data_IF_896154533220
#
_entry.id   IF_896154533220
#
_cell.length_a   1.000
_cell.length_b   1.000
_cell.length_c   1.000
_cell.angle_alpha   90.00
_cell.angle_beta   90.00
_cell.angle_gamma   90.00
#
_symmetry.space_group_name_H-M   'P 1'
#
loop_
_entity.id
_entity.type
_entity.pdbx_description
1 polymer ?
#
# COMPACT_ATOMS: atom_id res chain seq x y z
N UNK A 1 14.61 15.11 -9.86
CA UNK A 1 14.05 15.92 -9.49
C UNK A 1 13.59 14.79 -8.23
N UNK A 2 12.97 15.31 -7.21
CA UNK A 2 13.21 14.56 -6.18
C UNK A 2 11.68 14.12 -5.94
N UNK A 3 11.39 12.21 -5.53
CA UNK A 3 9.76 12.29 -5.27
C UNK A 3 9.16 13.02 -4.31
N UNK A 4 8.19 13.64 -4.32
CA UNK A 4 7.45 14.02 -2.99
C UNK A 4 6.69 13.17 -2.52
N UNK A 5 5.99 13.14 -1.26
CA UNK A 5 4.86 12.18 -0.59
C UNK A 5 4.06 13.28 0.45
N UNK A 6 3.38 13.51 0.63
CA UNK A 6 2.39 14.75 0.86
C UNK A 6 1.46 13.90 1.55
N UNK A 7 1.44 14.23 3.18
CA UNK A 7 -0.04 13.73 4.05
C UNK A 7 -0.57 14.74 4.59
N UNK A 8 -1.74 14.80 4.35
CA UNK A 8 -2.73 15.72 4.90
C UNK A 8 -3.64 15.02 5.37
N UNK A 9 -4.11 14.61 6.50
CA UNK A 9 -5.79 13.91 6.56
C UNK A 9 -6.49 15.06 6.49
N UNK A 10 -6.89 16.46 6.02
CA UNK A 10 -8.05 17.52 5.73
C UNK A 10 -8.10 16.73 4.34
N UNK A 11 -7.07 17.75 3.67
CA UNK A 11 -7.07 17.30 2.12
C UNK A 11 -7.23 15.93 1.25
N UNK A 12 -6.53 14.65 2.22
CA UNK A 12 -6.28 13.42 1.46
C UNK A 12 -6.31 12.51 2.41
N UNK A 13 -8.00 12.70 3.09
CA UNK A 13 -8.25 11.34 4.09
C UNK A 13 -7.95 10.57 3.85
N UNK A 14 -6.91 9.43 4.93
CA UNK A 14 -6.64 7.90 4.62
C UNK A 14 -5.33 7.69 3.98
N UNK A 15 -5.29 8.59 2.70
CA UNK A 15 -3.70 8.58 1.63
C UNK A 15 -3.16 9.53 1.47
N UNK A 16 -2.61 9.78 0.63
CA UNK A 16 -1.15 11.38 0.39
C UNK A 16 -1.46 11.67 -0.89
N UNK A 17 -0.73 12.69 -1.24
CA UNK A 17 -0.72 13.32 -2.73
C UNK A 17 0.83 12.94 -3.11
N UNK A 18 1.26 13.06 -4.33
CA UNK A 18 2.62 12.78 -4.77
C UNK A 18 3.07 13.57 -6.20
N UNK A 19 4.56 13.72 -5.80
CA UNK A 19 4.97 14.36 -7.26
C UNK A 19 6.03 13.15 -7.78
N UNK A 20 5.84 12.68 -8.71
CA UNK A 20 7.29 11.98 -9.19
C UNK A 20 7.84 13.05 -10.58
N UNK A 21 8.77 13.62 -10.44
CA UNK A 21 9.39 14.14 -11.16
C UNK A 21 9.94 13.03 -12.80
N UNK A 22 9.92 13.85 -14.28
CA UNK A 22 10.60 13.22 -15.26
C UNK A 22 11.16 14.52 -15.29
N UNK A 23 12.03 13.52 -17.00
CA UNK A 23 12.63 15.05 -17.43
C UNK A 23 12.06 15.93 -17.80
N UNK A 24 12.56 17.22 -18.25
CA UNK A 24 12.35 18.45 -19.38
C UNK A 24 10.86 18.85 -18.27
N UNK A 25 11.15 19.08 -17.08
CA UNK A 25 10.03 19.79 -15.98
C UNK A 25 8.43 19.12 -16.38
N UNK A 26 8.40 17.82 -16.49
CA UNK A 26 7.56 17.18 -16.65
C UNK A 26 7.48 16.04 -15.47
N UNK A 27 6.24 15.72 -14.78
CA UNK A 27 6.38 14.75 -14.16
C UNK A 27 4.98 14.09 -13.99
N UNK A 28 4.68 13.20 -12.92
CA UNK A 28 3.51 12.45 -12.81
C UNK A 28 2.79 13.31 -11.08
N UNK A 29 1.50 13.65 -11.12
CA UNK A 29 1.21 14.60 -9.89
C UNK A 29 -0.18 13.21 -9.27
N UNK A 30 -0.16 13.24 -8.42
CA UNK A 30 -1.86 12.50 -7.91
C UNK A 30 -1.80 12.82 -6.77
N UNK A 31 -3.15 12.43 -6.34
CA UNK A 31 -3.97 12.36 -5.04
C UNK A 31 -4.71 11.52 -5.20
N UNK A 32 -5.28 10.88 -4.00
CA UNK A 32 -6.37 10.02 -3.75
C UNK A 32 -6.48 10.23 -1.59
N UNK A 33 -8.01 10.14 -1.91
CA UNK A 33 -7.95 10.10 -0.50
C UNK A 33 -9.60 9.62 -0.15
N UNK A 34 -10.03 9.47 0.80
CA UNK A 34 -11.62 8.96 1.10
C UNK A 34 -12.45 9.81 0.92
N UNK A 35 -13.65 9.87 -0.14
CA UNK A 35 -14.70 10.96 -0.01
C UNK A 35 -14.49 11.90 -0.30
N UNK A 36 -13.68 12.26 -1.07
CA UNK A 36 -13.05 13.54 -2.02
C UNK A 36 -13.69 13.68 -3.37
N UNK A 37 -13.39 14.80 -3.77
CA UNK A 37 -13.62 14.83 -5.49
C UNK A 37 -12.62 15.11 -6.17
N UNK A 38 -11.51 13.90 -6.27
CA UNK A 38 -9.92 14.14 -6.45
C UNK A 38 -9.59 14.70 -7.54
N UNK A 39 -10.87 15.03 -8.51
CA UNK A 39 -10.64 16.23 -10.12
C UNK A 39 -10.39 17.63 -9.20
N UNK A 40 -11.15 18.04 -8.24
CA UNK A 40 -10.90 19.08 -7.79
C UNK A 40 -10.05 19.57 -6.74
N UNK A 41 -9.72 18.54 -6.22
CA UNK A 41 -8.79 18.43 -4.97
C UNK A 41 -7.35 18.57 -5.84
N UNK A 42 -7.17 17.74 -7.05
CA UNK A 42 -6.37 17.88 -8.17
C UNK A 42 -5.58 19.18 -8.44
N UNK A 43 -6.78 19.71 -9.16
CA UNK A 43 -6.71 20.89 -9.89
C UNK A 43 -6.09 22.00 -8.87
N UNK A 44 -6.62 21.89 -7.91
CA UNK A 44 -6.36 23.02 -6.58
C UNK A 44 -4.57 23.20 -6.21
N UNK A 45 -4.25 21.60 -5.84
CA UNK A 45 -3.41 21.29 -5.61
C UNK A 45 -2.14 21.82 -6.81
N UNK A 46 -2.26 21.57 -7.69
CA UNK A 46 -1.19 22.17 -8.91
C UNK A 46 -1.37 23.47 -9.09
N UNK A 47 -2.65 24.38 -8.65
CA UNK A 47 -2.52 26.03 -9.08
C UNK A 47 -1.67 26.18 -7.41
N UNK A 48 -1.71 25.85 -6.51
CA UNK A 48 -0.95 25.78 -5.48
C UNK A 48 0.39 25.70 -5.80
N UNK A 49 1.04 24.83 -6.31
CA UNK A 49 2.05 24.42 -6.78
C UNK A 49 2.76 25.86 -8.13
N UNK A 50 2.10 26.54 -8.92
CA UNK A 50 2.41 27.33 -9.67
C UNK A 50 1.99 27.31 -10.68
N UNK A 51 2.28 27.35 -11.96
CA UNK A 51 1.85 27.14 -13.72
C UNK A 51 2.25 26.04 -14.01
N UNK A 52 0.96 25.41 -14.40
CA UNK A 52 1.35 23.96 -15.19
C UNK A 52 0.59 23.73 -16.09
N UNK A 53 0.52 22.91 -16.92
CA UNK A 53 -0.38 22.23 -18.49
C UNK A 53 -0.19 20.73 -18.18
N UNK A 54 -1.66 20.47 -18.40
CA UNK A 54 -1.90 18.72 -18.34
C UNK A 54 -1.76 18.06 -19.30
N UNK A 55 -0.58 17.26 -19.72
CA UNK A 55 -0.84 16.53 -20.74
C UNK A 55 -1.99 15.17 -20.62
N UNK A 56 -2.14 14.54 -19.54
CA UNK A 56 -3.16 13.67 -19.39
C UNK A 56 -3.49 13.77 -18.07
N UNK A 57 -4.78 13.24 -17.45
CA UNK A 57 -5.20 12.99 -16.82
C UNK A 57 -6.53 11.89 -16.73
N UNK A 58 -6.24 11.03 -15.21
CA UNK A 58 -6.71 9.22 -15.18
C UNK A 58 -7.13 9.67 -13.67
N UNK A 59 -8.38 8.51 -13.67
CA UNK A 59 -9.04 8.62 -12.44
C UNK A 59 -9.18 6.93 -12.49
N UNK A 60 -9.26 6.25 -11.55
CA UNK A 60 -9.28 5.04 -10.86
C UNK A 60 -9.95 4.78 -9.74
N UNK A 61 -10.20 3.88 -9.34
CA UNK A 61 -10.69 3.37 -7.54
C UNK A 61 -9.27 2.76 -7.66
N UNK A 62 -8.86 2.98 -6.50
CA UNK A 62 -7.54 1.97 -5.93
C UNK A 62 -8.20 1.26 -4.65
N UNK A 63 -7.54 -0.39 -4.87
CA UNK A 63 -8.13 -1.13 -3.63
C UNK A 63 -6.99 -0.97 -2.84
N UNK A 64 -7.88 -0.93 -1.05
CA UNK A 64 -6.74 -1.15 -0.55
C UNK A 64 -7.12 -1.78 0.64
N UNK A 65 -7.68 -3.05 0.84
CA UNK A 65 -8.06 -3.96 1.98
C UNK A 65 -7.24 -5.17 1.30
N UNK A 66 -6.22 -5.25 0.94
CA UNK A 66 -4.93 -6.38 0.48
C UNK A 66 -5.91 -7.77 -0.18
N UNK A 67 -5.30 -8.98 -0.18
CA UNK A 67 -5.89 -9.83 -1.04
C UNK A 67 -7.24 -10.02 -0.51
N UNK A 68 -8.01 -11.03 -1.62
CA UNK A 68 -8.70 -11.76 -1.14
C UNK A 68 -8.43 -12.99 -0.32
N UNK A 69 -9.70 -13.81 -0.49
CA UNK A 69 -9.73 -14.60 0.84
C UNK A 69 -8.69 -15.92 -0.32
N UNK A 70 -10.00 -16.08 -1.22
CA UNK A 70 -9.25 -17.24 -2.10
C UNK A 70 -9.04 -16.39 -3.50
N UNK A 71 -7.65 -16.35 -4.46
CA UNK A 71 -7.85 -16.15 -5.44
C UNK A 71 -7.55 -16.87 -6.12
N UNK A 72 -7.57 -18.44 -5.74
CA UNK A 72 -7.75 -19.33 -6.77
C UNK A 72 -9.05 -20.27 -6.00
N UNK A 73 -9.96 -20.70 -6.93
CA UNK A 73 -11.21 -21.39 -6.15
C UNK A 73 -11.50 -22.47 -7.87
N UNK A 74 -11.40 -23.51 -7.94
CA UNK A 74 -11.52 -24.37 -8.68
C UNK A 74 -10.56 -24.33 -9.96
N UNK A 75 -11.47 -23.77 -10.82
CA UNK A 75 -10.70 -23.51 -12.05
C UNK A 75 -10.32 -21.98 -12.82
N UNK A 76 -11.38 -21.55 -11.64
CA UNK A 76 -10.89 -19.89 -11.02
C UNK A 76 -9.88 -19.32 -10.76
N UNK A 77 -8.28 -18.26 -11.44
CA UNK A 77 -7.47 -18.14 -11.08
C UNK A 77 -7.41 -16.27 -10.85
N UNK A 78 -7.64 -15.51 -9.79
CA UNK A 78 -7.45 -14.59 -10.07
C UNK A 78 -6.10 -13.64 -9.46
N UNK A 79 -5.80 -12.80 -10.23
CA UNK A 79 -4.61 -12.15 -10.47
C UNK A 79 -4.32 -10.57 -10.01
N UNK A 80 -3.49 -10.03 -9.59
CA UNK A 80 -2.94 -8.61 -9.47
C UNK A 80 -4.15 -8.14 -8.72
N UNK A 81 -4.83 -6.83 -9.09
CA UNK A 81 -5.83 -5.66 -8.37
C UNK A 81 -6.67 -6.43 -8.47
N UNK A 82 -7.27 -7.48 -9.31
CA UNK A 82 -8.55 -8.20 -8.77
C UNK A 82 -8.63 -9.17 -7.76
N UNK A 83 -6.51 -9.48 -7.39
CA UNK A 83 -6.62 -10.55 -6.72
C UNK A 83 -6.73 -9.60 -5.17
N UNK A 84 -6.52 -8.45 -4.97
CA UNK A 84 -6.15 -7.75 -4.09
C UNK A 84 -4.35 -7.55 -3.61
N UNK A 85 -3.04 -7.36 -4.09
CA UNK A 85 -2.63 -7.68 -4.71
C UNK A 85 -1.91 -6.41 -4.57
N UNK A 86 -3.04 -5.26 -4.19
CA UNK A 86 -1.67 -4.12 -4.50
C UNK A 86 -1.34 -4.02 -2.75
N UNK A 87 -0.24 -2.81 -2.24
CA UNK A 87 0.13 -3.17 -0.83
C UNK A 87 -1.24 -2.13 -0.40
N UNK A 88 -1.90 -2.40 0.86
CA UNK A 88 -2.86 -1.66 1.46
C UNK A 88 -2.11 -0.02 1.85
N UNK A 89 -1.31 0.25 2.17
CA UNK A 89 -0.31 1.33 2.70
C UNK A 89 -0.44 2.37 1.68
N UNK A 90 0.45 2.18 0.11
CA UNK A 90 0.36 2.67 -0.84
C UNK A 90 -0.34 2.68 -1.52
N UNK A 91 -1.46 1.42 -2.23
CA UNK A 91 -1.66 1.44 -3.19
C UNK A 91 -0.79 0.83 -4.21
N UNK A 92 0.27 0.77 -4.15
CA UNK A 92 1.36 0.09 -5.18
C UNK A 92 1.25 -1.26 -5.16
N UNK A 93 1.45 -1.66 -5.90
CA UNK A 93 0.83 -3.14 -6.82
C UNK A 93 2.15 -3.45 -8.16
N UNK A 94 2.44 -3.01 -8.48
CA UNK A 94 3.40 -3.38 -9.71
C UNK A 94 3.90 -4.71 -9.44
N UNK A 95 5.11 -4.70 -8.97
CA UNK A 95 5.86 -5.73 -8.23
C UNK A 95 4.85 -6.83 -7.78
N UNK A 96 4.24 -7.11 -6.60
CA UNK A 96 3.56 -7.80 -5.97
C UNK A 96 2.30 -8.21 -7.12
N UNK A 97 1.43 -7.89 -7.88
CA UNK A 97 1.02 -8.11 -8.88
C UNK A 97 1.24 -8.85 -10.26
N UNK A 98 2.72 -7.95 -10.51
CA UNK A 98 2.94 -8.77 -11.54
C UNK A 98 3.92 -10.09 -11.26
N UNK A 99 4.19 -10.38 -9.93
CA UNK A 99 4.67 -11.65 -8.91
C UNK A 99 3.47 -12.69 -9.20
N UNK A 100 2.62 -12.13 -8.93
CA UNK A 100 0.90 -12.94 -9.01
C UNK A 100 0.81 -13.62 -10.07
N UNK A 101 0.75 -12.78 -11.23
CA UNK A 101 1.08 -13.16 -12.60
C UNK A 101 1.79 -14.56 -13.02
N UNK A 102 3.00 -13.91 -12.79
CA UNK A 102 4.18 -15.11 -12.85
C UNK A 102 3.98 -16.13 -11.96
N UNK A 103 3.25 -16.66 -10.84
CA UNK A 103 3.14 -17.56 -9.83
C UNK A 103 1.99 -18.45 -10.48
N UNK A 104 1.11 -17.26 -10.84
CA UNK A 104 -0.28 -18.01 -11.32
C UNK A 104 -0.21 -18.54 -12.93
N UNK A 105 0.62 -18.44 -13.66
CA UNK A 105 1.07 -18.74 -15.14
C UNK A 105 2.02 -19.90 -14.78
N UNK A 106 2.50 -20.41 -14.44
CA UNK A 106 3.40 -21.53 -13.34
C UNK A 106 2.63 -22.38 -13.12
N UNK A 107 1.49 -22.09 -12.15
CA UNK A 107 0.71 -23.13 -11.87
C UNK A 107 -0.27 -23.60 -12.82
N UNK A 108 -1.08 -23.06 -13.58
CA UNK A 108 -1.66 -22.92 -14.41
C UNK A 108 -1.25 -24.07 -15.73
N UNK A 109 0.62 -23.66 -16.27
CA UNK A 109 1.25 -24.33 -16.72
C UNK A 109 1.36 -25.83 -16.27
N UNK A 110 1.83 -25.49 -15.10
CA UNK A 110 1.80 -27.11 -14.42
C UNK A 110 0.07 -28.24 -14.56
N UNK A 111 -0.66 -27.10 -14.01
CA UNK A 111 -2.12 -27.87 -13.87
C UNK A 111 -2.63 -28.51 -15.58
N UNK A 112 -2.10 -27.77 -16.45
CA UNK A 112 -2.66 -28.20 -17.70
C UNK A 112 -1.79 -29.85 -18.52
N UNK A 113 -1.20 -29.76 -17.64
CA UNK A 113 0.16 -31.42 -17.89
C UNK A 113 -0.34 -32.45 -16.89
N UNK A 114 -0.77 -32.14 -15.41
CA UNK A 114 -1.29 -33.01 -14.84
C UNK A 114 -2.33 -33.07 -14.29
N UNK A 115 -3.97 -32.30 -14.65
CA UNK A 115 -4.64 -32.51 -14.60
C UNK A 115 -5.32 -32.68 -13.22
N UNK A 116 -3.88 -31.93 -12.03
CA UNK A 116 -4.00 -32.12 -10.40
C UNK A 116 -4.12 -30.60 -10.28
N UNK A 117 -5.91 -30.53 -9.19
CA UNK A 117 -5.99 -29.26 -8.91
C UNK A 117 -5.17 -28.22 -7.26
N UNK A 118 -4.19 -29.33 -7.10
CA UNK A 118 -3.46 -29.10 -6.06
C UNK A 118 -2.01 -28.11 -6.54
N UNK A 119 -1.88 -28.25 -7.56
CA UNK A 119 -0.85 -27.66 -8.88
C UNK A 119 -1.49 -25.99 -9.08
N UNK A 120 -2.78 -25.61 -9.19
CA UNK A 120 -3.41 -24.69 -9.15
C UNK A 120 -3.38 -24.02 -7.72
N UNK A 121 -3.82 -24.12 -6.43
CA UNK A 121 -3.32 -23.94 -5.20
C UNK A 121 -2.26 -23.64 -4.79
N UNK A 122 -1.32 -24.33 -5.38
CA UNK A 122 0.17 -23.54 -5.18
C UNK A 122 0.68 -21.84 -5.61
N UNK A 123 -0.20 -21.57 -6.63
CA UNK A 123 -0.11 -19.85 -6.64
C UNK A 123 -0.70 -19.18 -5.35
N UNK A 124 -1.55 -19.47 -4.98
CA UNK A 124 -1.87 -18.94 -3.83
C UNK A 124 -0.97 -19.47 -2.68
N UNK A 125 -0.86 -20.54 -2.85
CA UNK A 125 0.50 -20.89 -0.98
C UNK A 125 1.77 -19.62 -2.03
N UNK A 126 2.27 -19.58 -2.78
CA UNK A 126 3.45 -19.58 -3.17
C UNK A 126 3.92 -17.64 -3.02
N UNK A 127 2.57 -17.17 -3.44
CA UNK A 127 2.13 -15.86 -2.69
C UNK A 127 2.28 -14.96 -1.27
N UNK A 128 0.98 -15.90 -1.29
CA UNK A 128 0.75 -16.19 0.48
C UNK A 128 2.01 -15.89 1.40
N UNK A 129 2.97 -17.28 1.28
CA UNK A 129 3.96 -17.75 1.65
C UNK A 129 5.26 -16.38 1.53
N UNK A 130 5.20 -15.68 0.33
CA UNK A 130 6.19 -14.05 0.02
C UNK A 130 5.40 -13.33 0.50
N UNK A 131 4.38 -12.59 0.54
CA UNK A 131 3.83 -11.37 0.93
C UNK A 131 3.12 -11.47 1.68
N UNK A 132 2.22 -12.62 2.29
CA UNK A 132 0.82 -13.33 3.33
C UNK A 132 1.54 -11.77 4.60
N UNK A 133 2.44 -12.16 5.32
CA UNK A 133 2.45 -11.90 6.45
C UNK A 133 2.73 -10.21 6.26
N UNK A 134 3.62 -9.82 5.58
CA UNK A 134 3.85 -7.81 4.90
C UNK A 134 2.64 -7.25 4.89
N UNK A 135 1.84 -7.89 4.00
CA UNK A 135 0.30 -7.52 3.79
C UNK A 135 -0.97 -7.23 5.22
N UNK A 136 -0.72 -8.49 5.99
CA UNK A 136 -1.23 -8.63 6.89
C UNK A 136 -0.80 -7.01 8.33
N UNK A 137 1.04 -6.88 8.15
CA UNK A 137 0.82 -6.01 9.07
C UNK A 137 0.54 -3.97 8.03
N UNK A 138 0.57 -4.36 6.78
CA UNK A 138 0.29 -3.03 5.97
C UNK A 138 -1.34 -2.65 6.23
N UNK A 139 -2.14 -3.99 6.22
CA UNK A 139 -3.52 -4.07 6.61
C UNK A 139 -3.72 -3.25 7.97
N UNK A 140 -2.85 -3.58 8.57
CA UNK A 140 -2.79 -2.91 10.29
C UNK A 140 -2.91 -1.35 10.38
N UNK A 141 -1.00 -0.86 9.41
CA UNK A 141 -0.48 -0.30 9.25
C UNK A 141 -1.61 0.99 8.73
N UNK A 142 -2.17 0.91 7.40
CA UNK A 142 -3.39 1.26 7.20
C UNK A 142 -4.44 1.63 8.08
N UNK A 143 -5.30 1.00 8.75
CA UNK A 143 -6.06 0.95 10.09
C UNK A 143 -5.68 2.00 10.78
N UNK A 144 -4.09 2.20 11.11
CA UNK A 144 -3.95 3.16 11.88
C UNK A 144 -4.07 5.02 11.06
N UNK A 145 -3.38 4.68 10.19
CA UNK A 145 -3.00 5.99 9.28
C UNK A 145 -4.47 6.40 8.94
N UNK A 146 -5.80 5.96 8.64
CA UNK A 146 -6.66 6.21 8.48
C UNK A 146 -7.43 7.24 9.61
N UNK A 147 -6.62 6.84 11.01
CA UNK A 147 -7.36 7.21 12.41
C UNK A 147 -6.42 8.72 12.78
N UNK A 148 -4.83 8.35 12.16
CA UNK A 148 -4.40 9.61 12.81
C UNK A 148 -4.30 11.42 12.43
N UNK A 149 -4.55 11.96 13.24
CA UNK A 149 -4.69 13.68 12.64
C UNK A 149 -3.40 14.18 11.87
N UNK A 150 -2.84 15.52 11.57
CA UNK A 150 -1.63 16.28 11.01
C UNK A 150 -0.79 16.10 12.23
N UNK A 151 -1.25 16.40 13.78
CA UNK A 151 -0.56 16.51 14.61
C UNK A 151 0.05 15.14 14.91
N UNK A 152 -0.34 14.30 15.07
CA UNK A 152 0.08 13.24 15.30
C UNK A 152 1.31 12.48 14.07
N UNK A 153 0.57 12.85 12.78
CA UNK A 153 1.80 12.70 11.39
C UNK A 153 3.15 13.79 11.36
N UNK A 154 2.82 14.56 11.74
CA UNK A 154 4.00 15.89 12.01
C UNK A 154 5.08 15.10 13.13
N UNK A 155 4.32 14.92 14.18
CA UNK A 155 5.03 14.15 15.18
C UNK A 155 6.03 12.95 15.15
N UNK A 156 5.40 12.02 14.34
CA UNK A 156 6.16 11.00 13.60
C UNK A 156 7.46 11.34 12.62
N UNK A 157 6.63 12.29 11.81
CA UNK A 157 7.98 12.89 11.01
C UNK A 157 9.17 13.05 11.63
N UNK A 158 9.07 13.75 12.97
CA UNK A 158 9.77 15.02 13.60
C UNK A 158 10.88 13.46 14.21
N UNK A 159 9.99 12.35 14.90
CA UNK A 159 10.85 11.58 15.27
C UNK A 159 11.82 10.41 14.37
N UNK A 160 11.91 11.27 12.96
CA UNK A 160 12.27 10.35 11.92
C UNK A 160 14.02 10.43 12.32
N UNK A 161 15.11 9.84 12.93
CA UNK A 161 16.38 9.78 13.16
C UNK A 161 17.00 9.45 11.89
N UNK A 162 18.22 10.12 11.76
CA UNK A 162 19.47 9.62 10.47
C UNK A 162 19.07 7.92 10.71
N UNK A 163 19.47 7.69 11.48
CA UNK A 163 19.61 6.06 12.27
C UNK A 163 18.74 4.91 11.66
N UNK A 164 17.53 5.68 11.83
CA UNK A 164 15.96 5.42 10.84
C UNK A 164 16.25 5.30 9.43
N UNK A 165 16.22 6.05 9.14
CA UNK A 165 16.46 6.59 7.33
C UNK A 165 17.48 5.48 7.44
N UNK A 166 18.47 5.25 7.72
CA UNK A 166 19.97 4.32 7.27
C UNK A 166 19.33 3.16 7.02
N UNK A 167 18.57 2.69 8.48
CA UNK A 167 18.18 1.37 8.63
C UNK A 167 16.87 1.44 7.66
N UNK A 168 16.06 2.07 7.05
CA UNK A 168 14.78 1.97 5.67
C UNK A 168 15.77 1.85 4.36
N UNK A 169 16.79 3.15 4.43
CA UNK A 169 17.69 2.68 3.14
C UNK A 169 18.59 1.54 3.01
N UNK A 170 19.39 0.98 3.97
CA UNK A 170 20.21 -0.48 3.98
C UNK A 170 19.50 -1.61 3.63
N UNK A 171 17.85 -1.67 4.40
CA UNK A 171 16.86 -2.81 4.04
C UNK A 171 16.47 -2.69 2.66
N UNK A 172 17.44 -3.12 1.95
CA UNK A 172 16.83 -3.27 0.20
C UNK A 172 15.56 -4.05 -0.51
N UNK A 173 14.42 -3.92 0.62
CA UNK A 173 13.15 -4.23 0.21
C UNK A 173 12.36 -3.05 0.79
N UNK A 174 12.13 -2.33 -0.61
CA UNK A 174 11.03 -1.22 -0.69
C UNK A 174 9.57 -1.76 -0.35
N UNK A 175 9.52 -3.32 -0.41
CA UNK A 175 7.93 -3.97 -0.07
C UNK A 175 8.27 -4.02 1.16
N UNK A 176 9.08 -4.25 2.32
CA UNK A 176 9.15 -4.70 4.08
C UNK A 176 9.31 -3.95 5.07
N UNK A 177 9.10 -2.57 4.76
CA UNK A 177 9.52 -1.27 5.56
C UNK A 177 8.64 -1.62 6.54
N UNK A 178 7.36 -1.87 6.45
CA UNK A 178 5.89 -1.83 7.52
C UNK A 178 7.07 -1.94 9.17
N UNK A 179 7.51 -2.98 9.25
CA UNK A 179 8.25 -3.38 10.63
C UNK A 179 8.47 -1.77 10.95
N UNK A 180 9.28 -1.07 10.50
CA UNK A 180 9.95 -0.06 11.15
C UNK A 180 9.07 1.31 11.30
N UNK A 181 7.89 1.49 10.30
CA UNK A 181 6.85 2.36 10.49
C UNK A 181 6.09 1.94 11.52
N UNK A 182 5.54 0.90 12.21
CA UNK A 182 4.89 0.22 13.52
C UNK A 182 5.86 0.30 14.76
N UNK A 183 7.30 0.08 14.77
CA UNK A 183 7.79 0.73 15.30
C UNK A 183 8.09 1.97 15.84
N UNK A 184 7.99 2.80 14.96
CA UNK A 184 8.05 4.58 15.03
C UNK A 184 6.77 4.50 15.43
N UNK A 185 5.64 4.02 14.48
CA UNK A 185 3.83 3.99 15.73
C UNK A 185 4.06 3.64 16.83
N UNK A 186 4.27 2.77 17.45
CA UNK A 186 4.30 2.20 18.67
C UNK A 186 5.31 2.66 19.90
N UNK A 187 6.49 3.72 19.16
CA UNK A 187 7.36 4.17 20.45
C UNK A 187 6.62 5.58 20.89
N UNK A 188 5.86 6.28 20.64
CA UNK A 188 4.68 7.13 20.69
C UNK A 188 3.47 7.09 21.27
N UNK A 189 2.91 6.12 20.97
CA UNK A 189 1.13 5.80 21.02
C UNK A 189 1.76 4.89 22.31
N UNK A 190 1.26 5.40 23.88
CA UNK A 190 1.51 5.01 24.73
C UNK A 190 1.72 3.23 24.43
N UNK A 191 2.34 2.28 25.30
CA UNK A 191 2.66 0.85 24.56
C UNK A 191 1.05 0.45 25.27
N UNK A 192 0.49 0.62 26.15
CA UNK A 192 -0.99 0.57 26.27
C UNK A 192 -2.31 0.74 25.74
N UNK A 193 -1.91 2.21 24.47
CA UNK A 193 -2.73 2.44 23.89
C UNK A 193 -2.86 1.87 22.55
N UNK A 194 -1.30 1.45 22.36
CA UNK A 194 -0.83 0.88 21.26
C UNK A 194 -1.22 -0.89 21.07
N UNK A 195 -1.16 -1.37 22.35
CA UNK A 195 -1.37 -2.78 22.64
C UNK A 195 -3.47 -3.02 22.85
N UNK A 196 -3.93 -1.72 22.85
CA UNK A 196 -5.34 -1.77 22.97
C UNK A 196 -5.79 -1.46 21.78
N UNK A 197 -5.24 -0.42 20.66
CA UNK A 197 -5.65 -0.56 19.33
C UNK A 197 -5.33 -2.10 18.50
N UNK A 198 -3.99 -2.46 18.79
CA UNK A 198 -3.93 -3.91 18.03
C UNK A 198 -5.00 -4.99 18.81
N UNK A 199 -4.51 -4.71 20.13
CA UNK A 199 -5.61 -5.76 20.92
C UNK A 199 -7.21 -5.95 20.31
N UNK A 200 -7.83 -5.08 20.74
CA UNK A 200 -9.55 -4.56 19.96
C UNK A 200 -9.48 -4.63 18.50
N UNK A 201 -8.63 -4.51 17.81
CA UNK A 201 -8.48 -5.42 16.13
C UNK A 201 -8.04 -6.71 15.89
N UNK A 202 -7.09 -6.93 16.76
CA UNK A 202 -7.25 -8.64 16.88
C UNK A 202 -7.93 -9.38 17.40
N UNK A 203 -8.79 -8.77 18.14
CA UNK A 203 -10.16 -9.40 18.67
C UNK A 203 -11.22 -9.53 17.56
N UNK A 204 -11.12 -8.54 16.89
CA UNK A 204 -12.00 -8.72 15.47
C UNK A 204 -12.19 -9.52 14.59
N UNK A 205 -10.37 -10.16 14.37
CA UNK A 205 -10.17 -11.23 12.99
C UNK A 205 -10.14 -12.10 13.56
N UNK A 206 -9.80 -12.16 14.93
CA UNK A 206 -9.98 -13.79 15.54
C UNK A 206 -11.47 -14.44 16.33
N UNK A 207 -12.42 -13.70 15.94
CA UNK A 207 -13.93 -13.91 16.09
C UNK A 207 -14.78 -13.14 15.16
#
# INVERSE_FOLDING_TARGET
GKVEVIFDQEKYPGFFAWIIPSNEGKGKVGIAGKGINVAETLDKFLKEKGEFSTIRKIFAPIWIKGPIKKFVDDRVVIVGDAAGQAKPTTAGGIFTSGMGGVYAGQAISKFLKTNEETDLLNYQKKWTERFGKEFDKQMLARKILERIDNETINKLFESITPEIIKEISEKDDFDFHTSSIIKLLGIKISLKTAQTLVSSELKKILG
#
